data_IF_032579755883
#
_entry.id   IF_032579755883
#
_cell.length_a   1.000
_cell.length_b   1.000
_cell.length_c   1.000
_cell.angle_alpha   90.00
_cell.angle_beta   90.00
_cell.angle_gamma   90.00
#
_symmetry.space_group_name_H-M   'P 1'
#
loop_
_entity.id
_entity.type
_entity.pdbx_description
1 polymer ?
#
# COMPACT_ATOMS: atom_id res chain seq x y z
N UNK A 1 29.92 -29.52 19.79
CA UNK A 1 29.05 -27.67 19.48
C UNK A 1 28.39 -27.25 18.81
N UNK A 2 27.68 -26.66 18.73
CA UNK A 2 26.32 -26.38 17.60
C UNK A 2 26.80 -25.65 15.76
N UNK A 3 26.64 -26.25 14.66
CA UNK A 3 26.34 -26.11 13.74
C UNK A 3 25.28 -24.89 13.86
N UNK A 4 25.24 -24.10 14.08
CA UNK A 4 24.04 -22.92 13.39
C UNK A 4 24.48 -22.39 12.48
N UNK A 5 23.92 -23.38 11.43
CA UNK A 5 23.53 -22.84 9.95
C UNK A 5 22.43 -22.00 9.60
N UNK A 6 22.85 -20.57 9.70
CA UNK A 6 21.99 -19.16 8.50
C UNK A 6 21.17 -19.80 7.86
N UNK A 7 19.84 -19.70 8.58
CA UNK A 7 18.44 -19.78 7.90
C UNK A 7 17.30 -19.03 8.51
N UNK A 8 17.65 -17.32 8.93
CA UNK A 8 17.42 -16.75 9.31
C UNK A 8 17.47 -14.95 8.17
N UNK A 9 16.88 -15.20 7.07
CA UNK A 9 17.10 -13.92 6.24
C UNK A 9 16.06 -14.12 5.00
N UNK A 10 15.08 -14.38 5.27
CA UNK A 10 13.82 -14.55 4.69
C UNK A 10 12.78 -13.52 5.14
N UNK A 11 12.95 -12.70 5.60
CA UNK A 11 11.67 -11.66 6.05
C UNK A 11 11.76 -10.81 4.56
N UNK A 12 10.62 -11.43 3.47
CA UNK A 12 9.37 -10.20 3.44
C UNK A 12 9.88 -8.93 2.59
N UNK A 13 10.33 -9.03 1.90
CA UNK A 13 10.44 -8.10 0.34
C UNK A 13 9.09 -7.65 -0.18
N UNK A 14 8.08 -7.49 0.80
CA UNK A 14 7.10 -6.57 0.22
C UNK A 14 7.85 -5.76 0.06
N UNK A 15 7.75 -5.29 -0.92
CA UNK A 15 8.28 -4.02 -1.04
C UNK A 15 8.07 -2.69 -1.40
N UNK A 16 8.15 -1.78 -0.03
CA UNK A 16 7.14 -0.73 0.68
C UNK A 16 7.12 0.32 -1.11
N UNK A 17 6.10 1.19 -1.06
CA UNK A 17 5.59 2.14 -2.53
C UNK A 17 7.02 2.92 -2.65
N UNK A 18 6.78 3.01 -1.07
CA UNK A 18 8.54 4.45 -0.69
C UNK A 18 9.55 3.76 -1.65
N UNK A 19 10.13 2.47 -1.01
CA UNK A 19 10.85 1.73 -1.72
C UNK A 19 11.26 1.90 -2.94
N UNK A 20 10.24 1.36 -3.71
CA UNK A 20 10.26 1.83 -5.13
C UNK A 20 10.43 2.93 -6.07
N UNK A 21 9.97 4.09 -5.36
CA UNK A 21 9.98 5.32 -5.60
C UNK A 21 11.48 5.92 -5.16
N UNK A 22 11.90 5.41 -4.26
CA UNK A 22 13.57 5.28 -4.19
C UNK A 22 14.23 4.95 -5.15
N UNK A 23 13.82 3.85 -6.10
CA UNK A 23 14.87 3.01 -6.92
C UNK A 23 15.01 4.16 -8.20
N UNK A 24 13.81 5.33 -8.41
CA UNK A 24 13.77 6.34 -9.19
C UNK A 24 14.85 7.55 -9.00
N UNK A 25 15.49 7.75 -7.88
CA UNK A 25 16.05 8.81 -7.28
C UNK A 25 17.29 8.98 -8.30
N UNK A 26 17.80 9.87 -8.79
CA UNK A 26 18.94 10.20 -10.02
C UNK A 26 18.52 9.22 -11.76
N UNK A 27 17.05 8.79 -11.80
CA UNK A 27 16.65 8.40 -13.17
C UNK A 27 15.84 9.82 -14.07
N UNK A 28 15.98 9.94 -14.79
CA UNK A 28 14.82 11.05 -15.65
C UNK A 28 13.63 10.36 -15.42
N UNK A 29 12.59 11.28 -15.53
CA UNK A 29 11.61 11.13 -15.83
C UNK A 29 10.45 10.39 -16.29
N UNK A 30 11.26 10.15 -17.92
CA UNK A 30 11.16 8.74 -18.98
C UNK A 30 10.79 7.89 -18.02
N UNK A 31 11.62 7.38 -16.98
CA UNK A 31 11.78 6.12 -16.78
C UNK A 31 10.03 5.56 -16.11
N UNK A 32 10.39 6.35 -15.24
CA UNK A 32 8.58 6.66 -14.42
C UNK A 32 7.57 6.67 -15.34
N UNK A 33 7.86 7.15 -16.40
CA UNK A 33 6.62 6.99 -17.24
C UNK A 33 6.70 6.20 -18.69
N UNK A 34 7.19 5.10 -18.83
CA UNK A 34 7.65 3.96 -19.11
C UNK A 34 6.84 2.84 -18.32
N UNK A 35 7.18 2.78 -16.91
CA UNK A 35 6.81 1.70 -16.21
C UNK A 35 5.24 2.01 -15.51
N UNK A 36 4.82 3.61 -15.32
CA UNK A 36 3.40 3.88 -14.99
C UNK A 36 2.37 4.52 -15.72
N UNK A 37 2.94 4.97 -17.40
CA UNK A 37 2.47 5.92 -18.26
C UNK A 37 2.39 7.51 -17.48
N UNK A 38 1.92 8.06 -18.26
CA UNK A 38 1.72 9.76 -17.89
C UNK A 38 1.10 9.86 -16.36
N UNK A 39 2.03 11.07 -15.93
CA UNK A 39 1.76 11.18 -14.37
C UNK A 39 0.08 11.91 -14.84
N UNK A 40 -0.78 11.93 -14.11
CA UNK A 40 -2.11 12.28 -13.34
C UNK A 40 -1.82 13.78 -13.47
N UNK A 41 -0.87 14.35 -12.91
CA UNK A 41 -0.59 16.02 -12.33
C UNK A 41 0.78 16.00 -12.23
N UNK A 42 1.08 17.29 -12.75
CA UNK A 42 2.31 17.98 -12.71
C UNK A 42 2.42 19.41 -12.36
N UNK A 43 2.99 20.00 -11.71
CA UNK A 43 3.24 21.26 -10.75
C UNK A 43 4.41 21.90 -10.65
N UNK A 44 5.14 22.93 -10.22
CA UNK A 44 5.98 23.75 -9.76
C UNK A 44 6.01 24.13 -8.27
N UNK A 45 6.85 23.96 -7.85
CA UNK A 45 7.33 24.26 -5.98
C UNK A 45 7.51 25.37 -6.42
N UNK A 46 7.72 26.20 -4.68
CA UNK A 46 8.06 27.53 -4.61
C UNK A 46 9.64 27.64 -4.83
N UNK A 47 10.26 26.58 -4.22
CA UNK A 47 11.55 26.06 -4.68
C UNK A 47 12.16 25.86 -5.81
N UNK A 48 11.48 26.06 -7.03
CA UNK A 48 12.07 25.46 -8.37
C UNK A 48 12.26 24.42 -8.56
N UNK A 49 11.80 22.99 -7.55
CA UNK A 49 11.23 21.79 -8.31
C UNK A 49 10.36 21.52 -8.75
N UNK A 50 10.04 20.59 -9.86
CA UNK A 50 8.56 20.10 -10.44
C UNK A 50 8.14 18.84 -9.82
N UNK A 51 7.01 18.82 -9.54
CA UNK A 51 6.14 17.55 -8.77
C UNK A 51 5.60 17.06 -9.59
N UNK A 52 5.84 15.56 -10.18
CA UNK A 52 4.95 14.92 -11.14
C UNK A 52 4.55 13.83 -9.81
N UNK A 53 2.83 13.48 -10.40
CA UNK A 53 1.90 12.47 -9.19
C UNK A 53 1.28 11.43 -10.06
N UNK A 54 1.06 10.64 -9.41
CA UNK A 54 0.65 9.50 -10.12
C UNK A 54 -0.77 9.07 -8.73
N UNK A 55 -1.79 8.82 -9.43
CA UNK A 55 -2.81 8.15 -8.71
C UNK A 55 -3.04 6.72 -9.14
N UNK A 56 -3.15 5.94 -7.70
CA UNK A 56 -3.17 4.42 -7.95
C UNK A 56 -4.86 3.97 -6.98
N UNK A 57 -5.56 3.34 -7.75
CA UNK A 57 -6.75 3.12 -6.20
C UNK A 57 -6.00 1.53 -5.95
N UNK A 58 -6.03 1.14 -4.26
CA UNK A 58 -6.20 0.30 -3.42
C UNK A 58 -6.97 -0.12 -3.04
N UNK A 59 -7.59 -1.79 -3.01
CA UNK A 59 -8.40 -1.73 -2.14
C UNK A 59 -8.36 -3.00 -1.05
N UNK A 60 -8.19 -3.08 -0.24
CA UNK A 60 -8.42 -3.72 1.43
C UNK A 60 -10.19 -4.16 1.64
N UNK A 61 -9.75 -6.00 1.82
CA UNK A 61 -11.29 -6.38 2.14
C UNK A 61 -11.17 -6.17 4.22
N UNK A 62 -11.88 -5.55 4.96
CA UNK A 62 -12.24 -5.71 5.91
C UNK A 62 -12.49 -7.26 6.88
N UNK A 63 -11.52 -7.79 8.04
CA UNK A 63 -11.79 -8.80 8.02
C UNK A 63 -13.52 -9.63 8.31
N UNK A 64 -13.94 -10.57 8.21
CA UNK A 64 -15.50 -10.58 8.77
C UNK A 64 -15.40 -11.50 10.25
N UNK A 65 -16.34 -11.12 10.73
CA UNK A 65 -16.10 -11.62 12.46
C UNK A 65 -17.65 -12.23 12.70
N UNK A 66 -17.49 -13.26 12.88
CA UNK A 66 -19.24 -14.13 13.36
C UNK A 66 -18.89 -14.18 15.08
N UNK A 67 -20.03 -13.35 14.94
CA UNK A 67 -20.00 -13.66 16.70
C UNK A 67 -21.40 -14.87 16.96
N UNK A 68 -21.22 -15.96 17.57
CA UNK A 68 -22.52 -16.82 17.29
C UNK A 68 -22.81 -16.86 18.96
N UNK A 69 -24.18 -16.69 19.45
CA UNK A 69 -24.50 -16.85 20.65
C UNK A 69 -25.36 -18.05 21.21
N UNK A 70 -25.54 -19.28 21.58
CA UNK A 70 -26.34 -20.10 21.92
C UNK A 70 -27.15 -19.86 23.37
N UNK A 71 -28.06 -20.60 22.90
CA UNK A 71 -28.87 -20.72 24.49
C UNK A 71 -29.78 -22.37 24.35
N UNK A 72 -29.32 -22.61 26.05
CA UNK A 72 -29.51 -24.24 25.81
C UNK A 72 -31.19 -23.99 26.91
N UNK A 73 -31.99 -24.66 26.45
CA UNK A 73 -33.33 -24.80 27.26
C UNK A 73 -33.79 -26.59 27.54
N UNK A 74 -33.72 -26.77 28.34
CA UNK A 74 -33.93 -28.38 28.86
C UNK A 74 -34.73 -28.18 29.60
N UNK A 75 -35.62 -29.36 29.05
CA UNK A 75 -37.03 -29.52 29.77
C UNK A 75 -37.37 -31.24 29.61
N UNK A 76 -37.93 -31.69 31.09
CA UNK A 76 -37.58 -33.17 31.17
C UNK A 76 -35.86 -33.85 31.29
N UNK A 77 -36.35 -34.99 29.80
CA UNK A 77 -35.33 -35.66 29.42
C UNK A 77 -34.22 -34.78 27.90
N UNK A 78 -35.61 -33.75 27.44
CA UNK A 78 -34.73 -33.12 26.23
C UNK A 78 -34.23 -32.14 26.72
N UNK A 79 -33.16 -31.48 25.52
CA UNK A 79 -32.50 -30.35 25.82
C UNK A 79 -32.47 -29.72 24.10
N UNK A 80 -33.26 -28.58 23.90
CA UNK A 80 -33.29 -27.65 23.14
C UNK A 80 -32.16 -26.37 22.89
N UNK A 81 -31.11 -26.26 21.96
CA UNK A 81 -30.54 -25.61 21.77
C UNK A 81 -30.83 -24.56 21.12
N UNK A 82 -30.87 -22.68 21.05
CA UNK A 82 -31.36 -22.03 20.17
C UNK A 82 -29.70 -21.53 19.68
N UNK A 83 -29.27 -21.09 18.19
CA UNK A 83 -28.14 -20.50 18.53
C UNK A 83 -28.75 -19.31 17.32
N UNK A 84 -27.83 -17.62 17.77
CA UNK A 84 -28.58 -16.91 17.02
C UNK A 84 -26.66 -16.45 16.66
N UNK A 85 -26.36 -15.89 15.08
CA UNK A 85 -24.84 -15.43 14.97
C UNK A 85 -25.42 -14.09 14.04
N UNK A 86 -24.02 -13.32 14.62
CA UNK A 86 -23.95 -12.00 13.98
C UNK A 86 -22.67 -12.06 12.99
N UNK A 87 -22.99 -11.61 11.39
CA UNK A 87 -21.92 -11.55 11.15
C UNK A 87 -21.59 -9.90 11.14
N UNK A 88 -20.26 -9.66 10.69
CA UNK A 88 -19.98 -7.70 11.12
C UNK A 88 -18.47 -8.27 9.94
N UNK A 89 -18.18 -7.42 9.42
CA UNK A 89 -17.62 -7.41 8.64
C UNK A 89 -17.64 -7.69 7.08
N UNK A 90 -16.36 -7.86 6.49
CA UNK A 90 -16.43 -8.05 5.07
C UNK A 90 -16.47 -7.82 3.86
N UNK A 91 -16.31 -5.97 4.23
CA UNK A 91 -16.52 -4.95 3.11
C UNK A 91 -15.62 -5.01 2.49
N UNK A 92 -15.36 -4.68 0.99
CA UNK A 92 -13.81 -4.18 0.23
C UNK A 92 -13.92 -2.74 0.59
N UNK A 93 -12.77 -2.18 0.69
CA UNK A 93 -13.14 -0.83 0.31
C UNK A 93 -12.00 -0.47 -0.30
N UNK A 94 -12.20 0.22 -1.48
CA UNK A 94 -11.26 1.20 -2.17
C UNK A 94 -10.82 2.81 -1.98
N UNK A 95 -9.18 2.86 -1.62
CA UNK A 95 -8.95 4.07 -1.43
C UNK A 95 -7.80 4.28 -2.30
N UNK A 96 -7.63 5.94 -3.02
CA UNK A 96 -7.13 6.18 -3.77
C UNK A 96 -5.22 6.86 -3.33
N UNK A 97 -4.55 6.33 -3.27
CA UNK A 97 -2.62 6.64 -3.01
C UNK A 97 -2.17 7.17 -4.25
N UNK A 98 -2.17 8.75 -3.77
CA UNK A 98 -1.06 9.33 -5.01
C UNK A 98 0.39 9.80 -4.66
N UNK A 99 1.20 9.59 -5.03
CA UNK A 99 2.26 9.06 -5.40
C UNK A 99 3.33 10.13 -6.14
N UNK A 100 4.13 10.85 -5.36
CA UNK A 100 4.49 12.65 -5.86
C UNK A 100 5.96 12.18 -5.86
N UNK A 101 6.96 12.34 -7.10
CA UNK A 101 8.15 12.37 -7.23
C UNK A 101 8.55 13.82 -7.49
N UNK A 102 9.69 14.53 -6.91
CA UNK A 102 10.54 15.69 -6.87
C UNK A 102 11.66 15.08 -8.26
N UNK A 103 11.53 16.45 -8.92
CA UNK A 103 12.59 16.73 -10.10
C UNK A 103 12.71 17.92 -10.65
N UNK A 104 14.41 17.95 -10.92
CA UNK A 104 15.11 19.27 -11.06
C UNK A 104 15.38 18.78 -12.76
N UNK A 105 15.27 20.20 -13.21
CA UNK A 105 15.65 20.02 -14.66
C UNK A 105 16.85 20.48 -15.21
N UNK A 106 17.32 18.94 -15.46
CA UNK A 106 19.08 19.20 -16.08
C UNK A 106 19.17 19.97 -17.16
N UNK A 107 19.98 21.11 -17.10
CA UNK A 107 19.96 21.50 -18.74
C UNK A 107 20.80 20.54 -19.82
N UNK A 108 21.81 19.98 -19.41
CA UNK A 108 22.56 19.38 -20.06
C UNK A 108 21.70 18.39 -21.04
N UNK A 109 21.31 17.50 -20.14
CA UNK A 109 20.43 16.16 -20.85
C UNK A 109 18.94 16.74 -21.28
N UNK A 110 18.60 17.56 -21.29
CA UNK A 110 17.28 18.67 -21.98
C UNK A 110 16.17 17.74 -21.19
N UNK A 111 16.07 17.38 -19.67
CA UNK A 111 15.22 16.37 -18.90
C UNK A 111 15.08 16.58 -17.58
N UNK A 112 13.91 16.55 -17.00
CA UNK A 112 13.75 16.05 -15.65
C UNK A 112 14.31 15.16 -14.85
N UNK A 113 14.68 15.19 -14.32
CA UNK A 113 16.23 13.87 -13.28
C UNK A 113 15.15 14.30 -11.63
N UNK A 114 14.42 12.82 -11.58
CA UNK A 114 14.27 12.82 -10.17
C UNK A 114 15.08 13.00 -8.88
N UNK A 115 15.06 13.72 -8.01
CA UNK A 115 15.83 14.33 -6.67
C UNK A 115 15.03 13.95 -5.77
N UNK A 116 14.16 13.61 -5.50
CA UNK A 116 13.29 12.61 -4.52
C UNK A 116 11.97 12.05 -4.45
N UNK A 117 11.28 12.22 -2.59
CA UNK A 117 10.15 11.67 -3.24
C UNK A 117 8.99 12.18 -1.82
N UNK A 118 7.92 12.33 -1.96
CA UNK A 118 7.12 12.32 -0.68
C UNK A 118 6.66 10.94 -0.44
N UNK A 119 6.79 10.64 0.94
CA UNK A 119 7.07 9.53 1.18
C UNK A 119 5.19 9.28 1.32
N UNK A 120 4.59 8.37 0.62
CA UNK A 120 3.28 7.57 0.49
C UNK A 120 2.71 7.64 2.21
N UNK A 121 1.55 7.63 1.94
CA UNK A 121 0.76 7.31 3.25
C UNK A 121 1.05 5.83 3.58
N UNK A 122 0.78 5.50 5.35
CA UNK A 122 0.93 4.10 5.75
C UNK A 122 -0.11 3.00 4.85
N UNK A 123 -0.94 3.39 4.65
CA UNK A 123 -1.94 2.65 3.74
C UNK A 123 -1.77 2.33 2.23
N UNK A 124 -0.47 3.16 1.40
CA UNK A 124 -0.34 3.27 0.25
C UNK A 124 1.02 2.40 0.81
N UNK A 125 2.22 2.12 1.42
CA UNK A 125 3.00 0.93 1.40
C UNK A 125 2.82 -0.22 0.80
#
# INVERSE_FOLDING_TARGET
MKKFLLCTGLLLLAGCASQIMQGYIGQPIQMVMLDYGPPANAFDMPDGQRVFQWTQNVSYTTPVNVHTTGNVNAYGNNAWVNSNSVITGGQTVTDSCIYSLYADWDKKQKTWFITGFKKPNFMCE
#
